data_IF_611496753648
#
_entry.id   IF_611496753648
#
_cell.length_a   1.000
_cell.length_b   1.000
_cell.length_c   1.000
_cell.angle_alpha   90.00
_cell.angle_beta   90.00
_cell.angle_gamma   90.00
#
_symmetry.space_group_name_H-M   'P 1'
#
loop_
_entity.id
_entity.type
_entity.pdbx_description
1 polymer ?
#
# COMPACT_ATOMS: atom_id res chain seq x y z
N UNK A 1 -8.77 -22.23 7.05
CA UNK A 1 -8.17 -21.10 6.53
C UNK A 1 -8.75 -19.94 6.66
N UNK A 2 -8.38 -18.84 7.05
CA UNK A 2 -9.01 -17.27 7.18
C UNK A 2 -10.03 -17.14 5.67
N UNK A 3 -9.35 -17.02 4.56
CA UNK A 3 -10.25 -17.07 3.38
C UNK A 3 -9.53 -18.38 2.62
N UNK A 4 -10.57 -18.75 1.87
CA UNK A 4 -10.98 -19.72 1.25
C UNK A 4 -11.43 -19.89 -0.23
N UNK A 5 -11.10 -20.45 -0.95
CA UNK A 5 -11.75 -20.48 -3.22
C UNK A 5 -13.51 -20.79 -2.66
N UNK A 6 -13.81 -20.17 -3.59
CA UNK A 6 -15.61 -20.58 -3.85
C UNK A 6 -15.47 -21.50 -4.54
N UNK A 7 -14.80 -22.51 -4.95
CA UNK A 7 -14.94 -23.50 -5.95
C UNK A 7 -14.69 -24.54 -5.05
N UNK A 8 -15.37 -25.83 -4.81
CA UNK A 8 -15.42 -27.02 -4.09
C UNK A 8 -13.74 -27.36 -4.45
N UNK A 9 -13.07 -28.13 -3.77
CA UNK A 9 -13.22 -28.54 -2.44
C UNK A 9 -12.93 -27.40 -1.26
N UNK A 10 -13.21 -25.94 -1.45
CA UNK A 10 -12.98 -24.76 -1.00
C UNK A 10 -11.26 -25.00 -0.20
N UNK A 11 -10.51 -24.80 -0.84
CA UNK A 11 -9.19 -24.71 -0.14
C UNK A 11 -8.79 -23.66 -0.01
N UNK A 12 -8.02 -23.48 0.81
CA UNK A 12 -6.99 -22.43 1.14
C UNK A 12 -6.88 -21.14 -0.36
N UNK A 13 -7.22 -20.22 -0.44
CA UNK A 13 -7.06 -19.15 -1.51
C UNK A 13 -5.92 -18.57 -1.28
N UNK A 14 -5.16 -19.31 -2.88
CA UNK A 14 -3.77 -18.65 -3.30
C UNK A 14 -4.01 -17.03 -3.61
N UNK A 15 -3.01 -16.72 -3.73
CA UNK A 15 -2.12 -15.31 -3.97
C UNK A 15 -2.74 -15.09 -5.26
N UNK A 16 -2.75 -15.77 -6.39
CA UNK A 16 -2.82 -15.54 -7.51
C UNK A 16 -4.49 -15.51 -7.98
N UNK A 17 -5.19 -16.23 -7.02
CA UNK A 17 -6.56 -15.80 -6.70
C UNK A 17 -7.14 -14.76 -6.28
N UNK A 18 -6.68 -13.90 -5.94
CA UNK A 18 -6.33 -12.49 -4.87
C UNK A 18 -6.71 -11.46 -6.42
N UNK A 19 -5.50 -12.09 -6.91
CA UNK A 19 -4.86 -11.13 -7.85
C UNK A 19 -5.71 -11.37 -9.61
N UNK A 20 -6.20 -11.85 -9.70
CA UNK A 20 -7.01 -12.38 -10.44
C UNK A 20 -8.37 -11.62 -10.57
N UNK A 21 -8.61 -11.88 -9.56
CA UNK A 21 -10.47 -10.88 -8.99
C UNK A 21 -10.10 -9.36 -8.87
N UNK A 22 -8.97 -9.03 -8.29
CA UNK A 22 -8.37 -7.76 -8.07
C UNK A 22 -8.45 -6.89 -9.78
N UNK A 23 -7.49 -7.69 -10.76
CA UNK A 23 -7.31 -7.30 -12.42
C UNK A 23 -8.83 -7.50 -12.71
N UNK A 24 -9.80 -8.29 -12.61
CA UNK A 24 -11.17 -8.44 -12.89
C UNK A 24 -11.93 -7.11 -12.69
N UNK A 25 -11.58 -7.06 -11.10
CA UNK A 25 -12.56 -5.96 -10.60
C UNK A 25 -11.82 -4.40 -11.81
N UNK A 26 -10.60 -4.21 -11.47
CA UNK A 26 -9.92 -3.38 -12.79
C UNK A 26 -10.76 -3.29 -14.01
N UNK A 27 -10.65 -4.20 -14.29
CA UNK A 27 -10.76 -3.75 -16.09
C UNK A 27 -12.27 -3.65 -15.94
N UNK A 28 -13.38 -3.80 -15.12
CA UNK A 28 -14.58 -3.48 -15.08
C UNK A 28 -15.16 -1.81 -14.89
N UNK A 29 -14.23 -1.46 -13.86
CA UNK A 29 -13.63 0.37 -13.51
C UNK A 29 -13.17 0.60 -14.61
N UNK A 30 -12.65 0.23 -15.87
CA UNK A 30 -11.63 0.63 -16.34
C UNK A 30 -10.71 0.91 -15.64
N UNK A 31 -10.10 0.78 -14.81
CA UNK A 31 -8.66 0.98 -13.81
C UNK A 31 -7.92 -0.05 -14.47
N UNK A 32 -6.90 0.26 -15.02
CA UNK A 32 -5.37 -0.07 -15.00
C UNK A 32 -4.78 -0.45 -13.57
N UNK A 33 -3.63 -1.83 -14.04
CA UNK A 33 -2.81 -2.31 -13.22
C UNK A 33 -3.80 -2.05 -11.84
N UNK A 34 -4.37 -2.90 -11.50
CA UNK A 34 -4.98 -3.17 -10.37
C UNK A 34 -4.60 -4.47 -9.75
N UNK A 35 -4.12 -4.31 -8.78
CA UNK A 35 -3.56 -5.60 -7.69
C UNK A 35 -3.01 -5.61 -6.64
N UNK A 36 -2.77 -6.42 -5.56
CA UNK A 36 -2.41 -6.06 -4.44
C UNK A 36 -1.35 -5.22 -3.80
N UNK A 37 -0.40 -5.54 -4.46
CA UNK A 37 0.41 -4.51 -4.23
C UNK A 37 0.39 -3.14 -3.93
N UNK A 38 -0.52 -2.37 -5.03
CA UNK A 38 -0.51 -1.09 -5.85
C UNK A 38 -1.82 -0.40 -4.64
N UNK A 39 -2.58 -1.31 -3.48
CA UNK A 39 -3.21 -0.86 -2.36
C UNK A 39 -2.29 -1.01 -1.58
N UNK A 40 -0.79 -1.21 -1.34
CA UNK A 40 -0.30 -1.05 0.31
C UNK A 40 0.73 -0.26 -0.14
N UNK A 41 0.81 0.27 -1.74
CA UNK A 41 1.58 1.50 -1.98
C UNK A 41 0.94 2.62 -1.71
N UNK A 42 -0.20 2.80 -1.92
CA UNK A 42 -1.48 3.62 -1.72
C UNK A 42 -1.89 3.79 -0.43
N UNK A 43 -2.07 2.62 0.65
CA UNK A 43 -1.64 3.35 2.12
C UNK A 43 -0.85 4.21 2.29
N UNK A 44 0.58 3.79 1.86
CA UNK A 44 2.31 4.14 2.36
C UNK A 44 2.24 5.36 1.97
N UNK A 45 1.99 5.87 0.53
CA UNK A 45 1.52 7.06 0.02
C UNK A 45 0.86 8.03 0.75
N UNK A 46 -0.47 7.60 1.07
CA UNK A 46 -1.37 8.82 2.20
C UNK A 46 -1.04 8.69 3.70
N UNK A 47 -0.35 7.37 4.00
CA UNK A 47 0.15 7.85 5.65
C UNK A 47 1.12 8.74 5.49
N UNK A 48 2.38 8.76 5.09
CA UNK A 48 3.00 9.82 4.76
C UNK A 48 2.72 11.08 4.40
N UNK A 49 1.52 11.12 3.46
CA UNK A 49 0.73 12.74 3.48
C UNK A 49 -0.35 12.91 4.40
N UNK A 50 -0.21 12.26 5.14
CA UNK A 50 -1.02 12.66 6.30
C UNK A 50 0.49 13.12 7.78
N UNK A 51 1.12 12.97 7.44
CA UNK A 51 2.22 13.50 8.31
C UNK A 51 2.71 12.05 9.16
N UNK A 52 2.63 10.78 8.82
CA UNK A 52 2.96 9.87 10.00
C UNK A 52 4.52 9.64 9.51
N UNK A 53 5.26 9.74 11.35
CA UNK A 53 6.78 9.16 10.81
C UNK A 53 6.91 8.38 10.24
N UNK A 54 7.99 8.15 9.32
CA UNK A 54 8.61 6.84 8.25
C UNK A 54 8.71 5.70 9.32
N UNK A 55 9.29 5.74 10.13
CA UNK A 55 9.55 4.82 10.98
C UNK A 55 8.56 4.06 11.58
N UNK A 56 7.25 4.32 11.59
CA UNK A 56 6.10 4.23 12.36
C UNK A 56 5.11 3.39 11.06
N UNK A 57 5.70 4.32 9.95
CA UNK A 57 5.34 3.70 8.45
C UNK A 57 5.66 2.61 8.23
N UNK A 58 7.27 1.93 8.51
CA UNK A 58 8.04 1.10 8.18
C UNK A 58 7.26 -0.38 8.91
N UNK A 59 7.16 0.16 10.08
CA UNK A 59 6.58 -0.93 11.37
C UNK A 59 5.23 -1.18 10.74
N UNK A 60 4.58 -0.52 10.33
CA UNK A 60 3.20 -0.59 10.07
C UNK A 60 3.33 -1.37 8.64
N UNK A 61 3.61 -1.49 7.89
CA UNK A 61 3.88 -1.93 6.44
C UNK A 61 5.12 -3.51 6.77
N UNK A 62 5.46 -3.71 8.23
CA UNK A 62 6.55 -4.69 8.41
C UNK A 62 7.38 -4.55 7.06
N UNK A 63 8.29 -3.59 6.94
CA UNK A 63 9.48 -3.58 6.28
C UNK A 63 10.83 -3.68 7.44
N UNK A 64 11.67 -4.20 6.46
CA UNK A 64 12.75 -4.82 7.17
C UNK A 64 13.88 -3.95 7.47
N UNK A 65 13.97 -3.24 6.18
CA UNK A 65 14.85 -2.31 5.75
C UNK A 65 14.21 -0.68 5.09
N UNK A 66 14.57 0.34 5.88
CA UNK A 66 13.80 1.67 5.77
C UNK A 66 13.74 2.46 4.37
N UNK A 67 14.89 2.02 3.80
CA UNK A 67 15.38 2.13 2.29
C UNK A 67 13.89 1.77 1.27
N UNK A 68 13.04 0.70 1.56
CA UNK A 68 11.92 0.17 1.39
C UNK A 68 10.64 0.89 1.24
N UNK A 69 10.72 1.81 2.66
CA UNK A 69 9.82 2.75 2.92
C UNK A 69 9.92 4.07 2.49
N UNK A 70 11.07 4.60 2.74
CA UNK A 70 11.85 5.71 2.01
C UNK A 70 11.47 6.08 0.69
N UNK A 71 11.00 5.30 -0.06
CA UNK A 71 10.75 5.42 -1.58
C UNK A 71 8.92 6.23 -1.79
N UNK A 72 8.56 6.38 -0.28
CA UNK A 72 6.99 6.59 -0.28
C UNK A 72 7.47 8.61 0.34
N UNK A 73 8.57 8.50 0.90
CA UNK A 73 8.80 9.54 1.55
C UNK A 73 9.36 11.13 0.71
N UNK A 74 10.60 10.18 -0.24
CA UNK A 74 11.52 11.24 -1.23
C UNK A 74 10.52 11.86 -2.30
N UNK A 75 8.98 11.67 -2.63
CA UNK A 75 8.41 12.36 -3.69
C UNK A 75 7.64 13.63 -3.89
N UNK A 76 7.70 14.29 -2.19
CA UNK A 76 6.72 15.76 -2.52
C UNK A 76 7.88 16.73 -1.98
N UNK A 77 8.15 17.88 -2.01
CA UNK A 77 8.68 19.45 -1.49
C UNK A 77 7.53 19.87 -0.99
N UNK A 78 5.93 19.20 -0.55
CA UNK A 78 4.70 19.57 0.19
C UNK A 78 5.46 19.29 1.35
N UNK A 79 6.09 17.83 1.49
CA UNK A 79 6.12 17.76 2.60
C UNK A 79 7.04 18.33 3.69
N UNK A 80 8.46 18.38 3.01
CA UNK A 80 9.01 19.62 3.22
C UNK A 80 8.71 20.06 4.10
N UNK A 81 8.28 21.45 3.47
CA UNK A 81 7.28 22.57 3.16
C UNK A 81 6.54 22.70 4.77
N UNK A 82 5.36 21.53 4.82
CA UNK A 82 4.58 21.02 5.88
C UNK A 82 5.61 20.73 7.06
N UNK A 83 6.60 19.72 7.31
CA UNK A 83 7.77 19.80 8.19
C UNK A 83 7.96 21.06 8.80
N UNK A 84 8.65 21.55 7.83
CA UNK A 84 9.09 23.03 8.21
C UNK A 84 8.45 23.91 9.45
N UNK A 85 6.98 24.19 8.63
CA UNK A 85 6.05 25.09 8.98
C UNK A 85 5.82 24.18 10.77
N UNK A 86 6.14 22.93 10.94
CA UNK A 86 5.04 22.29 11.92
C UNK A 86 6.36 22.10 13.04
N UNK A 87 7.67 21.99 12.86
CA UNK A 87 8.65 21.88 13.41
C UNK A 87 9.57 23.54 13.97
N UNK A 88 10.21 24.05 12.81
CA UNK A 88 10.78 25.17 13.01
C UNK A 88 9.73 26.72 12.30
N UNK A 89 8.88 26.48 11.93
CA UNK A 89 8.41 27.73 11.61
C UNK A 89 7.27 28.07 12.62
#
# INVERSE_FOLDING_TARGET
>A
ALFVSLQSPYNRMNIGGIEVRLRQLGKRLGLNKVHPHKFRRTLATMAIDKGMPIEQLQQLLGHRRIDTTLQYAMVKQSNVKIAHRKYIG
#
